data_IF_336574693618
#
_entry.id   IF_336574693618
#
_cell.length_a   1.000
_cell.length_b   1.000
_cell.length_c   1.000
_cell.angle_alpha   90.00
_cell.angle_beta   90.00
_cell.angle_gamma   90.00
#
_symmetry.space_group_name_H-M   'P 1'
#
loop_
_entity.id
_entity.type
_entity.pdbx_description
1 polymer ?
#
# COMPACT_ATOMS: atom_id res chain seq x y z
N UNK A 1 -2.22 15.17 15.74
CA UNK A 1 -2.78 15.57 14.91
C UNK A 1 -3.96 14.78 14.38
N UNK A 2 -5.61 15.47 14.14
CA UNK A 2 -6.73 14.23 14.12
C UNK A 2 -5.96 13.27 13.03
N UNK A 3 -6.46 11.60 13.09
CA UNK A 3 -5.94 10.88 12.43
C UNK A 3 -7.43 10.43 12.02
N UNK A 4 -7.81 10.17 10.54
CA UNK A 4 -8.52 9.61 9.55
C UNK A 4 -7.98 8.30 9.56
N UNK A 5 -7.35 7.64 9.71
CA UNK A 5 -7.55 5.87 9.97
C UNK A 5 -8.53 5.44 10.48
N UNK A 6 -8.73 5.68 11.34
CA UNK A 6 -9.72 4.57 12.22
C UNK A 6 -11.19 4.88 11.82
N UNK A 7 -11.93 6.12 11.31
CA UNK A 7 -12.90 6.19 10.59
C UNK A 7 -13.10 5.62 9.32
N UNK A 8 -11.81 5.97 8.77
CA UNK A 8 -11.64 4.99 7.23
C UNK A 8 -11.72 4.26 6.92
N UNK A 9 -10.99 3.39 7.74
CA UNK A 9 -10.76 1.93 7.61
C UNK A 9 -12.37 0.99 7.99
N UNK A 10 -13.09 1.76 9.64
CA UNK A 10 -14.51 1.23 9.77
C UNK A 10 -15.58 1.32 8.72
N UNK A 11 -15.39 2.29 8.05
CA UNK A 11 -16.73 2.78 6.69
C UNK A 11 -15.94 1.50 5.68
N UNK A 12 -15.10 1.26 5.45
CA UNK A 12 -14.25 0.15 4.52
C UNK A 12 -14.36 -0.99 5.01
N UNK A 13 -14.38 -1.56 5.79
CA UNK A 13 -14.84 -3.05 6.94
C UNK A 13 -16.72 -3.08 6.37
N UNK A 14 -17.37 -1.97 7.25
CA UNK A 14 -18.63 -2.21 7.06
C UNK A 14 -19.22 -2.18 5.78
N UNK A 15 -18.74 -1.50 4.40
CA UNK A 15 -18.80 -1.73 3.23
C UNK A 15 -18.73 -3.26 2.47
N UNK A 16 -17.40 -3.96 3.21
CA UNK A 16 -17.25 -5.20 2.91
C UNK A 16 -18.38 -6.16 3.12
N UNK A 17 -18.65 -6.09 4.36
CA UNK A 17 -19.53 -6.88 5.46
C UNK A 17 -21.07 -6.79 5.22
N UNK A 18 -21.30 -5.23 4.17
CA UNK A 18 -22.35 -5.00 3.93
C UNK A 18 -22.62 -5.59 2.11
N UNK A 19 -21.41 -6.00 1.82
CA UNK A 19 -21.13 -6.93 0.23
C UNK A 19 -20.95 -5.90 -0.81
N UNK A 20 -20.29 -4.61 -0.85
CA UNK A 20 -20.97 -3.48 -1.63
C UNK A 20 -19.64 -3.64 -2.38
N UNK A 21 -19.73 -3.67 -3.46
CA UNK A 21 -19.03 -4.32 -4.69
C UNK A 21 -18.62 -3.60 -5.32
N UNK A 22 -17.08 -3.28 -5.78
CA UNK A 22 -16.69 -2.30 -6.80
C UNK A 22 -16.89 -2.37 -7.76
N UNK A 23 -16.87 -0.98 -8.41
CA UNK A 23 -17.82 -0.75 -9.52
C UNK A 23 -16.94 -0.38 -10.83
N UNK A 24 -17.01 -1.82 -12.39
CA UNK A 24 -16.17 -1.19 -12.97
C UNK A 24 -16.81 -0.52 -14.12
N UNK A 25 -15.93 0.32 -15.05
CA UNK A 25 -17.01 0.84 -16.16
C UNK A 25 -15.93 0.39 -17.68
N UNK A 26 -16.79 1.13 -18.73
CA UNK A 26 -16.46 0.44 -20.23
C UNK A 26 -14.77 0.94 -19.82
N UNK A 27 -14.83 2.35 -19.73
CA UNK A 27 -13.36 3.00 -19.68
C UNK A 27 -12.48 3.14 -18.51
N UNK A 28 -12.71 2.33 -17.56
CA UNK A 28 -12.21 2.10 -16.14
C UNK A 28 -11.93 0.74 -15.44
N UNK A 29 -11.02 -0.02 -16.20
CA UNK A 29 -11.09 -1.67 -15.61
C UNK A 29 -9.88 -1.57 -14.29
N UNK A 30 -8.95 -1.18 -14.21
CA UNK A 30 -7.95 -0.76 -13.26
C UNK A 30 -8.61 0.00 -12.17
N UNK A 31 -8.94 1.20 -12.42
CA UNK A 31 -9.48 1.94 -10.79
C UNK A 31 -10.13 1.47 -10.23
N UNK A 32 -11.53 0.85 -10.32
CA UNK A 32 -12.62 0.33 -9.92
C UNK A 32 -12.45 0.21 -8.13
N UNK A 33 -11.39 -0.34 -7.78
CA UNK A 33 -10.79 -0.90 -6.67
C UNK A 33 -10.68 0.40 -5.53
N UNK A 34 -9.64 1.78 -6.25
CA UNK A 34 -9.51 2.74 -6.04
C UNK A 34 -10.59 4.03 -5.81
N UNK A 35 -11.80 3.91 -6.79
CA UNK A 35 -13.23 4.92 -6.82
C UNK A 35 -13.85 4.06 -4.97
N UNK A 36 -13.73 2.43 -5.66
CA UNK A 36 -14.96 2.13 -4.05
C UNK A 36 -14.00 2.60 -2.50
N UNK A 37 -12.26 2.53 -2.47
CA UNK A 37 -11.74 3.52 -1.55
C UNK A 37 -11.98 4.78 -1.50
N UNK A 38 -11.84 5.48 -2.23
CA UNK A 38 -12.20 6.95 -2.49
C UNK A 38 -13.89 7.32 -2.15
N UNK A 39 -14.52 6.78 -2.33
CA UNK A 39 -16.18 6.83 -1.65
C UNK A 39 -16.19 6.73 -0.12
N UNK A 40 -15.05 5.47 0.25
CA UNK A 40 -15.39 5.31 1.54
C UNK A 40 -14.76 6.22 2.60
N UNK A 41 -13.50 6.92 1.73
CA UNK A 41 -13.13 7.98 2.62
C UNK A 41 -13.84 9.11 2.87
N UNK A 42 -15.01 9.51 1.62
CA UNK A 42 -16.29 10.53 1.28
C UNK A 42 -17.30 10.04 2.70
N UNK A 43 -17.24 9.06 2.36
CA UNK A 43 -18.76 8.34 3.40
C UNK A 43 -17.75 8.30 4.93
N UNK A 44 -16.64 8.94 5.33
CA UNK A 44 -16.33 8.82 6.53
C UNK A 44 -16.25 10.17 6.82
N UNK A 45 -16.69 11.19 5.91
CA UNK A 45 -16.73 13.02 5.87
C UNK A 45 -15.39 13.60 5.56
N UNK A 46 -14.62 12.73 4.90
CA UNK A 46 -13.37 13.65 4.14
C UNK A 46 -13.43 13.64 3.09
N UNK A 47 -12.79 15.06 2.95
CA UNK A 47 -12.97 15.49 1.47
C UNK A 47 -11.61 15.37 0.70
N UNK A 48 -11.46 14.35 -0.62
CA UNK A 48 -10.63 14.29 -1.14
C UNK A 48 -10.78 15.17 -2.04
N UNK A 49 -8.92 15.99 -2.78
CA UNK A 49 -9.19 16.65 -4.08
C UNK A 49 -9.12 16.06 -5.03
N UNK A 50 -9.95 16.70 -6.12
CA UNK A 50 -9.24 16.20 -7.83
C UNK A 50 -7.94 15.50 -8.01
N UNK A 51 -7.45 15.06 -7.74
CA UNK A 51 -5.85 14.26 -8.26
C UNK A 51 -6.09 13.72 -9.92
N UNK A 52 -4.65 13.79 -10.63
CA UNK A 52 -4.32 13.18 -11.61
C UNK A 52 -4.43 11.64 -11.48
N UNK A 53 -4.40 11.27 -13.13
CA UNK A 53 -4.36 9.35 -12.34
C UNK A 53 -2.98 8.88 -12.08
N UNK A 54 -2.00 10.13 -12.27
CA UNK A 54 -0.77 9.65 -11.94
C UNK A 54 0.25 10.01 -10.96
N UNK A 55 -0.81 10.82 -9.93
CA UNK A 55 -0.81 11.17 -8.85
C UNK A 55 -0.05 10.61 -7.50
N UNK A 56 1.20 10.28 -6.88
CA UNK A 56 1.38 9.59 -5.44
C UNK A 56 0.96 10.75 -4.41
N UNK A 57 0.34 10.03 -3.43
CA UNK A 57 -0.42 9.19 -3.08
C UNK A 57 -1.37 9.37 -3.63
N UNK A 58 -2.50 8.23 -4.03
CA UNK A 58 -3.51 8.35 -4.71
C UNK A 58 -4.63 9.67 -4.18
N UNK A 59 -4.88 9.35 -3.18
CA UNK A 59 -6.08 10.38 -2.63
C UNK A 59 -5.01 11.03 -0.69
N UNK A 60 -5.12 12.19 -1.14
CA UNK A 60 -4.58 13.28 -0.11
C UNK A 60 -6.00 13.44 0.36
N UNK A 61 -5.66 13.87 1.62
CA UNK A 61 -6.95 14.39 2.66
C UNK A 61 -6.93 15.31 3.09
N UNK A 62 -8.08 16.48 2.38
CA UNK A 62 -8.24 18.18 2.76
C UNK A 62 -8.43 18.21 4.31
N UNK A 63 -7.47 19.43 4.87
CA UNK A 63 -7.47 19.55 5.91
C UNK A 63 -6.73 18.37 7.18
N UNK A 64 -6.30 17.29 6.50
CA UNK A 64 -5.78 16.16 7.55
C UNK A 64 -4.44 16.05 7.21
N UNK A 65 -3.23 15.81 7.84
CA UNK A 65 -1.79 15.35 7.54
C UNK A 65 -1.70 13.80 7.01
N UNK A 66 -2.51 13.27 6.16
CA UNK A 66 -2.73 11.83 6.06
C UNK A 66 -3.35 11.98 4.50
N UNK A 67 -2.62 10.84 3.69
CA UNK A 67 -3.15 10.70 2.28
C UNK A 67 -3.04 8.96 2.18
N UNK A 68 -3.82 8.14 1.29
CA UNK A 68 -4.18 6.92 1.03
C UNK A 68 -3.21 6.41 0.01
N UNK A 69 -3.08 5.59 -0.19
CA UNK A 69 -2.47 4.92 -1.27
C UNK A 69 -2.92 3.46 -1.87
N UNK A 70 -3.80 3.30 -2.92
CA UNK A 70 -4.68 1.64 -3.08
C UNK A 70 -4.22 1.20 -3.77
N UNK A 71 -4.08 -0.61 -3.59
CA UNK A 71 -3.91 -1.48 -3.89
C UNK A 71 -4.85 -2.53 -4.07
N UNK A 72 -5.16 -2.79 -5.37
CA UNK A 72 -6.46 -3.88 -5.72
C UNK A 72 -5.74 -5.14 -5.71
N UNK A 73 -5.76 -6.06 -5.29
CA UNK A 73 -5.85 -7.53 -5.28
C UNK A 73 -6.52 -8.57 -5.61
N UNK A 74 -6.59 -9.19 -6.51
CA UNK A 74 -7.44 -10.65 -7.08
C UNK A 74 -6.66 -11.63 -6.21
N UNK A 75 -7.77 -12.47 -6.28
CA UNK A 75 -7.56 -13.64 -5.08
C UNK A 75 -6.98 -14.44 -6.78
N UNK A 76 -5.71 -15.76 -6.04
CA UNK A 76 -5.14 -16.29 -6.52
C UNK A 76 -4.01 -15.87 -7.47
N UNK A 77 -3.69 -14.38 -7.53
CA UNK A 77 -3.10 -13.62 -8.43
C UNK A 77 -1.71 -13.24 -7.24
N UNK A 78 -1.33 -12.00 -7.32
CA UNK A 78 -0.23 -10.95 -6.65
C UNK A 78 -0.61 -11.01 -5.36
N UNK A 79 -0.90 -11.59 -4.40
CA UNK A 79 -1.33 -11.83 -3.35
C UNK A 79 -0.23 -11.40 -2.42
N UNK A 80 0.51 -12.18 -2.48
CA UNK A 80 2.18 -11.89 -2.17
C UNK A 80 3.05 -10.66 -1.88
N UNK A 81 2.72 -9.73 -3.18
CA UNK A 81 3.55 -8.70 -3.37
C UNK A 81 2.59 -7.99 -4.38
N UNK A 82 3.54 -6.24 -4.75
CA UNK A 82 2.22 -5.74 -5.44
C UNK A 82 3.95 -4.73 -6.25
N UNK A 83 3.24 -3.96 -7.40
CA UNK A 83 4.49 -2.88 -8.19
C UNK A 83 4.21 -1.52 -7.40
N UNK A 84 5.25 -1.46 -6.85
CA UNK A 84 5.50 0.28 -7.32
C UNK A 84 5.96 0.92 -8.10
N UNK A 85 5.75 1.87 -8.81
CA UNK A 85 5.78 2.24 -9.35
C UNK A 85 6.75 3.67 -9.30
N UNK A 86 7.83 4.18 -9.91
CA UNK A 86 8.46 5.51 -9.33
C UNK A 86 8.77 5.83 -7.59
N UNK A 87 8.68 5.13 -6.67
CA UNK A 87 8.42 5.31 -5.34
C UNK A 87 8.51 4.02 -5.01
N UNK A 88 9.31 4.02 -3.87
CA UNK A 88 9.38 2.49 -2.88
C UNK A 88 7.88 2.98 -1.98
N UNK A 89 7.28 2.14 -0.97
CA UNK A 89 6.17 2.07 -0.04
C UNK A 89 7.17 2.97 0.97
N UNK A 90 6.51 3.98 1.41
CA UNK A 90 6.79 5.10 2.43
C UNK A 90 5.86 5.55 3.72
N UNK A 91 6.27 5.68 4.29
CA UNK A 91 5.12 6.31 5.76
C UNK A 91 4.63 7.70 5.40
N UNK A 92 5.55 8.26 4.59
CA UNK A 92 5.56 9.86 4.89
C UNK A 92 5.59 9.90 3.63
N UNK A 93 5.06 11.21 2.89
CA UNK A 93 5.28 11.62 1.87
C UNK A 93 4.59 13.08 1.52
N UNK A 94 5.47 14.26 1.36
CA UNK A 94 5.23 15.53 1.39
C UNK A 94 4.50 16.61 2.45
N UNK A 95 4.76 15.94 3.95
CA UNK A 95 4.76 15.79 4.93
C UNK A 95 3.18 15.04 5.34
N UNK A 96 3.12 14.50 4.53
CA UNK A 96 1.30 13.70 5.10
C UNK A 96 2.14 12.09 5.59
N UNK A 97 1.33 11.42 6.48
CA UNK A 97 1.44 10.16 6.82
C UNK A 97 0.27 9.45 5.17
N UNK A 98 1.09 8.67 4.96
CA UNK A 98 0.76 7.32 3.93
C UNK A 98 0.22 6.38 4.50
N UNK A 99 -1.24 5.99 4.05
CA UNK A 99 -1.43 4.81 4.67
C UNK A 99 -1.80 3.96 3.46
N UNK A 100 -1.82 2.79 3.57
CA UNK A 100 -1.47 1.58 2.06
C UNK A 100 -3.28 1.37 1.96
N UNK A 101 -3.79 1.10 1.07
CA UNK A 101 -4.74 -0.14 1.30
C UNK A 101 -5.04 -0.60 0.43
N UNK A 102 -4.83 -2.15 0.97
CA UNK A 102 -4.85 -3.41 0.16
C UNK A 102 -6.46 -3.94 0.45
N UNK A 103 -6.75 -4.36 -0.78
CA UNK A 103 -8.11 -4.98 -1.42
C UNK A 103 -8.42 -6.32 -1.40
N UNK A 104 -8.40 -7.45 -1.44
CA UNK A 104 -8.30 -8.40 -1.58
C UNK A 104 -9.95 -8.67 -2.40
N UNK A 105 -10.34 -9.23 -3.74
CA UNK A 105 -11.90 -9.61 -4.58
C UNK A 105 -11.11 -10.70 -5.46
N UNK A 106 -12.67 -11.52 -5.52
CA UNK A 106 -12.83 -12.34 -6.62
C UNK A 106 -12.25 -11.77 -7.87
N UNK A 107 -11.80 -12.57 -8.87
CA UNK A 107 -11.62 -12.66 -10.19
C UNK A 107 -12.84 -12.24 -10.78
N UNK A 108 -13.19 -11.85 -11.48
CA UNK A 108 -14.45 -11.37 -11.88
C UNK A 108 -14.12 -11.42 -13.61
N UNK A 109 -15.28 -11.95 -14.41
CA UNK A 109 -15.29 -12.23 -15.89
C UNK A 109 -15.66 -10.18 -15.97
N UNK A 110 -14.95 -10.54 -17.39
CA UNK A 110 -15.42 -9.20 -17.77
C UNK A 110 -16.49 -8.32 -18.08
N UNK A 111 -16.82 -6.99 -17.30
CA UNK A 111 -18.42 -6.80 -17.07
C UNK A 111 -18.94 -6.72 -15.42
N UNK A 112 -18.63 -7.63 -14.78
CA UNK A 112 -18.96 -7.77 -13.30
C UNK A 112 -17.75 -7.03 -12.45
N UNK A 113 -18.82 -6.65 -11.22
CA UNK A 113 -18.32 -6.03 -10.07
C UNK A 113 -17.93 -6.92 -9.27
N UNK A 114 -16.83 -7.05 -8.65
CA UNK A 114 -16.35 -7.85 -8.12
C UNK A 114 -16.67 -7.46 -6.49
N UNK A 115 -16.74 -8.21 -5.47
CA UNK A 115 -17.23 -7.84 -4.15
C UNK A 115 -15.31 -7.37 -3.55
N UNK A 116 -15.40 -6.80 -2.64
CA UNK A 116 -14.17 -6.78 -1.72
C UNK A 116 -14.47 -7.78 -0.73
N UNK A 117 -13.51 -8.63 -0.64
CA UNK A 117 -13.67 -9.67 0.62
C UNK A 117 -13.05 -9.33 1.74
N UNK A 118 -11.66 -8.98 1.56
CA UNK A 118 -11.41 -8.28 2.79
C UNK A 118 -10.29 -6.98 2.72
N UNK A 119 -10.18 -6.12 3.09
CA UNK A 119 -9.05 -5.24 3.41
C UNK A 119 -7.69 -5.03 4.48
N UNK A 120 -6.85 -4.74 3.95
CA UNK A 120 -5.59 -4.44 4.80
C UNK A 120 -5.20 -2.63 4.74
N UNK A 121 -5.59 -1.83 5.28
CA UNK A 121 -4.64 -0.82 5.75
C UNK A 121 -3.63 -0.71 7.24
N UNK A 122 -2.71 -0.25 6.47
CA UNK A 122 -0.99 -0.18 6.46
C UNK A 122 -0.37 0.94 6.81
N UNK A 123 0.00 1.51 7.59
CA UNK A 123 0.43 2.25 7.35
C UNK A 123 2.22 2.13 6.86
N UNK A 124 2.67 2.83 6.17
CA UNK A 124 3.99 2.69 4.78
C UNK A 124 5.18 2.49 5.68
N UNK A 125 5.22 2.51 6.73
CA UNK A 125 6.17 2.23 7.46
C UNK A 125 6.35 1.12 7.58
N UNK A 126 5.01 0.17 7.80
CA UNK A 126 5.56 -1.34 7.77
C UNK A 126 5.91 -1.82 6.75
N UNK A 127 5.54 -1.28 5.69
CA UNK A 127 6.52 -1.83 4.18
C UNK A 127 7.77 -1.65 4.00
N UNK A 128 8.05 -0.36 4.60
CA UNK A 128 9.48 0.10 4.46
C UNK A 128 9.80 1.31 5.37
N UNK A 129 10.22 1.54 6.06
CA UNK A 129 10.83 2.08 7.39
C UNK A 129 11.86 3.31 6.79
N UNK A 130 12.42 3.10 5.78
CA UNK A 130 12.74 4.71 5.20
C UNK A 130 11.50 5.52 4.11
N UNK A 131 12.34 6.95 4.53
CA UNK A 131 11.88 7.98 3.98
C UNK A 131 11.37 8.05 2.20
N UNK A 132 11.00 6.80 1.86
CA UNK A 132 10.65 6.78 0.48
C UNK A 132 11.97 7.19 -0.67
N UNK A 133 12.28 6.29 -1.66
CA UNK A 133 13.34 6.54 -2.57
C UNK A 133 12.28 6.82 -3.99
N UNK A 134 12.21 8.39 -3.96
CA UNK A 134 12.33 9.15 -5.18
C UNK A 134 13.03 9.04 -6.56
N UNK A 135 12.22 8.13 -7.66
CA UNK A 135 13.25 7.96 -8.35
C UNK A 135 12.89 8.77 -9.73
N UNK A 136 14.05 9.52 -10.06
CA UNK A 136 13.43 10.85 -11.47
C UNK A 136 13.62 9.60 -12.64
N UNK A 137 12.81 9.39 -13.28
CA UNK A 137 12.64 9.21 -14.55
C UNK A 137 13.64 9.79 -15.50
N UNK A 138 14.62 9.14 -15.82
CA UNK A 138 16.33 9.47 -16.99
C UNK A 138 15.89 8.35 -18.32
N UNK A 139 16.69 8.87 -19.36
CA UNK A 139 16.08 8.45 -20.44
C UNK A 139 17.62 8.85 -20.91
N UNK A 140 17.87 7.77 -22.01
CA UNK A 140 19.28 7.80 -23.11
C UNK A 140 19.47 7.46 -24.41
N UNK A 141 19.39 8.24 -25.66
CA UNK A 141 19.27 7.76 -26.96
C UNK A 141 20.20 6.98 -27.13
N UNK A 142 20.34 6.88 -28.73
CA UNK A 142 21.76 5.76 -29.04
C UNK A 142 21.39 4.24 -28.85
N UNK A 143 20.14 3.91 -28.66
CA UNK A 143 19.72 2.28 -28.53
C UNK A 143 19.39 1.66 -30.12
N UNK A 144 19.47 0.44 -30.37
CA UNK A 144 20.04 0.00 -31.16
C UNK A 144 20.82 0.38 -32.57
N UNK A 145 20.59 -0.52 -34.13
CA UNK A 145 21.79 -0.22 -34.99
C UNK A 145 21.48 0.81 -35.42
N UNK A 146 20.59 1.87 -35.45
CA UNK A 146 20.31 2.66 -36.03
C UNK A 146 20.17 4.37 -34.86
N UNK A 147 20.86 3.71 -33.69
CA UNK A 147 20.69 4.91 -32.84
C UNK A 147 20.00 5.45 -32.45
N UNK A 148 18.33 5.36 -32.68
CA UNK A 148 17.15 6.20 -33.28
C UNK A 148 16.38 5.98 -31.79
N UNK A 149 16.52 4.59 -30.93
CA UNK A 149 15.54 4.26 -30.09
C UNK A 149 16.10 4.98 -29.00
N UNK A 150 14.76 5.17 -28.08
CA UNK A 150 14.96 5.81 -26.85
C UNK A 150 14.83 4.78 -25.69
N UNK A 151 15.52 4.71 -24.88
CA UNK A 151 15.86 3.55 -23.66
C UNK A 151 15.26 4.97 -22.84
N UNK A 152 14.25 4.28 -22.22
CA UNK A 152 13.82 5.12 -21.00
C UNK A 152 13.87 4.20 -19.93
N UNK A 153 14.73 4.72 -18.55
CA UNK A 153 14.51 4.22 -17.28
C UNK A 153 13.68 4.44 -16.42
N UNK A 154 12.43 3.90 -16.05
CA UNK A 154 11.47 3.58 -15.08
C UNK A 154 11.42 2.92 -14.30
N UNK A 155 11.78 3.36 -13.16
CA UNK A 155 11.99 2.14 -11.95
C UNK A 155 10.96 1.58 -11.43
N UNK A 156 10.78 0.32 -11.40
CA UNK A 156 10.15 -0.91 -11.23
C UNK A 156 10.42 -1.34 -10.20
N UNK A 157 9.48 -1.45 -8.79
CA UNK A 157 9.91 -2.34 -7.51
C UNK A 157 8.94 -3.35 -7.17
N UNK A 158 9.22 -3.90 -6.49
CA UNK A 158 8.36 -4.93 -5.98
C UNK A 158 8.04 -5.29 -4.56
N UNK A 159 7.38 -4.94 -3.84
CA UNK A 159 7.42 -5.22 -2.29
C UNK A 159 6.42 -6.17 -1.96
N UNK A 160 6.32 -6.68 -1.05
CA UNK A 160 5.43 -7.33 0.06
C UNK A 160 4.76 -7.02 -0.13
N UNK A 161 3.15 -7.52 0.25
CA UNK A 161 2.02 -7.31 0.97
C UNK A 161 2.40 -7.50 2.32
N UNK A 162 1.17 -6.76 2.72
CA UNK A 162 0.85 -7.54 4.51
C UNK A 162 0.53 -8.94 4.05
N UNK A 163 -0.30 -9.24 2.98
CA UNK A 163 -0.67 -10.49 3.10
C UNK A 163 0.25 -11.72 3.30
N UNK A 164 1.35 -11.50 2.74
CA UNK A 164 2.75 -12.14 2.87
C UNK A 164 3.54 -11.85 4.19
N UNK A 165 3.35 -10.94 5.15
CA UNK A 165 4.08 -10.18 6.01
C UNK A 165 3.49 -11.15 7.30
N UNK A 166 2.46 -10.76 6.90
CA UNK A 166 1.42 -11.52 8.81
C UNK A 166 0.59 -12.19 8.21
N UNK A 167 0.65 -13.19 9.05
CA UNK A 167 -0.80 -14.03 9.02
C UNK A 167 -2.04 -13.53 9.70
N UNK A 168 -2.92 -14.65 9.50
CA UNK A 168 -4.72 -14.63 9.92
C UNK A 168 -5.69 -13.28 9.04
N UNK A 169 -4.58 -12.40 8.09
CA UNK A 169 -5.04 -11.19 7.60
C UNK A 169 -6.67 -11.60 6.77
N UNK A 170 -6.23 -13.54 6.21
CA UNK A 170 -7.52 -13.56 4.97
C UNK A 170 -8.85 -13.50 6.25
N UNK A 171 -9.85 -12.95 5.23
CA UNK A 171 -11.22 -13.29 5.49
C UNK A 171 -11.33 -12.06 6.50
N UNK A 172 -10.37 -11.12 6.84
CA UNK A 172 -10.57 -10.38 7.74
C UNK A 172 -10.20 -8.94 7.34
N UNK A 173 -11.16 -8.23 7.89
CA UNK A 173 -10.49 -6.65 7.82
C UNK A 173 -9.72 -6.24 8.85
N UNK A 174 -8.53 -5.93 8.45
CA UNK A 174 -7.35 -5.26 9.64
C UNK A 174 -6.66 -4.13 9.17
N UNK A 175 -6.15 -3.14 10.30
CA UNK A 175 -5.67 -2.21 10.48
C UNK A 175 -4.32 -2.23 11.02
N UNK A 176 -3.13 -1.76 10.71
CA UNK A 176 -1.84 -1.84 10.92
C UNK A 176 -1.53 -0.63 11.38
N UNK A 177 -1.31 -0.07 12.14
CA UNK A 177 -0.25 0.88 12.56
C UNK A 177 0.59 0.98 13.25
N UNK A 178 1.56 2.17 13.32
CA UNK A 178 2.90 2.14 14.21
C UNK A 178 2.35 2.37 15.71
N UNK A 179 3.07 1.76 16.90
CA UNK A 179 2.70 1.71 18.07
C UNK A 179 2.13 3.10 19.04
N UNK A 180 2.95 4.45 18.38
CA UNK A 180 2.77 5.60 19.21
C UNK A 180 1.90 6.69 18.06
N UNK A 181 0.48 5.81 17.08
CA UNK A 181 -0.40 6.33 16.41
C UNK A 181 -1.00 7.01 17.37
N UNK A 182 -1.72 8.28 16.84
CA UNK A 182 -2.34 8.81 17.54
C UNK A 182 -4.22 8.94 17.77
N UNK A 183 -4.41 9.45 18.37
CA UNK A 183 -6.55 9.84 18.58
C UNK A 183 -7.05 7.80 18.93
N UNK A 184 -6.33 7.29 19.45
CA UNK A 184 -6.92 5.93 19.80
C UNK A 184 -8.31 6.15 20.02
N UNK A 185 -9.45 5.19 18.91
CA UNK A 185 -10.77 5.21 20.02
C UNK A 185 -10.85 4.66 21.38
N UNK A 186 -11.99 5.27 22.34
CA UNK A 186 -12.10 5.21 23.15
C UNK A 186 -12.80 3.45 23.45
N UNK A 187 -13.34 2.89 22.21
CA UNK A 187 -14.38 1.58 22.25
C UNK A 187 -14.59 1.45 20.63
N UNK A 188 -15.21 -0.11 20.69
CA UNK A 188 -15.16 -0.56 19.24
C UNK A 188 -13.91 -0.92 19.06
N UNK A 189 -13.18 -0.92 19.08
CA UNK A 189 -11.74 -1.65 18.81
C UNK A 189 -11.25 -3.08 19.39
N UNK A 190 -10.56 -4.44 19.13
CA UNK A 190 -9.90 -5.02 19.33
C UNK A 190 -8.18 -5.02 19.09
N UNK A 191 -7.43 -5.21 19.88
CA UNK A 191 -6.04 -5.24 19.51
C UNK A 191 -6.01 -6.94 19.32
N UNK A 192 -5.40 -7.30 17.96
CA UNK A 192 -5.71 -8.37 17.69
C UNK A 192 -4.26 -9.07 17.53
N UNK A 193 -3.10 -8.25 17.62
CA UNK A 193 -1.97 -8.92 17.14
C UNK A 193 -1.20 -7.55 17.15
N UNK A 194 0.36 -8.05 17.32
CA UNK A 194 1.38 -6.61 17.61
C UNK A 194 2.57 -7.72 16.38
N UNK A 195 3.60 -6.29 15.30
CA UNK A 195 4.66 -6.94 14.92
C UNK A 195 5.57 -5.83 15.04
N UNK A 196 7.01 -6.83 15.24
CA UNK A 196 8.09 -6.06 15.05
C UNK A 196 9.17 -6.04 13.43
N UNK A 197 9.24 -5.00 13.20
CA UNK A 197 10.34 -4.86 11.82
C UNK A 197 11.32 -3.94 12.54
N UNK A 198 12.28 -4.65 12.35
CA UNK A 198 13.81 -4.49 12.10
C UNK A 198 14.60 -4.32 10.87
N UNK A 199 15.08 -3.32 10.45
CA UNK A 199 15.46 -2.62 9.42
C UNK A 199 17.11 -3.42 9.27
N UNK A 200 17.23 -3.88 7.78
CA UNK A 200 18.40 -4.96 7.53
C UNK A 200 19.60 -4.17 7.49
N UNK A 201 20.98 -4.71 7.68
CA UNK A 201 22.04 -4.29 7.69
C UNK A 201 22.53 -4.08 6.74
N UNK A 202 22.24 -3.89 5.12
CA UNK A 202 22.87 -3.61 3.96
C UNK A 202 21.17 -2.87 3.47
N UNK A 203 21.50 -2.01 2.46
CA UNK A 203 20.66 -0.88 1.89
C UNK A 203 21.38 -1.15 0.10
N UNK A 204 20.62 -1.57 -1.01
CA UNK A 204 20.98 -1.49 -1.98
C UNK A 204 21.09 0.31 -2.59
N UNK A 205 22.07 0.81 -3.11
CA UNK A 205 22.49 1.66 -3.08
C UNK A 205 22.82 2.42 -4.79
N UNK A 206 23.01 1.26 -5.55
CA UNK A 206 23.61 1.40 -7.21
C UNK A 206 23.41 0.04 -7.51
N UNK A 207 23.36 -0.18 -9.10
CA UNK A 207 23.23 -1.33 -10.01
C UNK A 207 23.76 -0.94 -11.07
N UNK A 208 25.04 -2.02 -11.92
CA UNK A 208 25.27 -1.73 -13.18
C UNK A 208 24.47 -2.87 -13.82
N UNK A 209 23.89 -2.59 -14.91
CA UNK A 209 23.10 -3.17 -16.11
C UNK A 209 23.94 -3.54 -17.24
N UNK A 210 24.37 -4.46 -17.94
CA UNK A 210 25.15 -5.28 -18.85
C UNK A 210 24.04 -5.37 -19.55
N UNK A 211 23.74 -4.56 -21.03
CA UNK A 211 22.71 -4.95 -21.82
C UNK A 211 23.32 -5.94 -22.71
N UNK A 212 24.25 -6.46 -23.21
CA UNK A 212 24.96 -7.50 -24.16
C UNK A 212 24.68 -8.89 -23.30
N UNK A 213 24.98 -8.94 -22.01
CA UNK A 213 25.55 -9.92 -21.03
C UNK A 213 23.72 -10.40 -20.27
N UNK A 214 23.14 -9.42 -20.32
CA UNK A 214 21.63 -9.24 -20.12
C UNK A 214 21.68 -9.72 -18.08
N UNK A 215 22.21 -8.54 -17.83
CA UNK A 215 22.57 -9.08 -15.76
C UNK A 215 22.65 -7.73 -15.44
N UNK A 216 22.23 -7.60 -14.24
CA UNK A 216 21.97 -6.76 -13.05
C UNK A 216 23.26 -7.13 -11.95
N UNK A 217 23.85 -6.45 -11.52
CA UNK A 217 25.23 -6.36 -10.28
C UNK A 217 25.04 -5.47 -9.55
N UNK A 218 24.22 -6.01 -8.27
CA UNK A 218 23.83 -5.12 -7.29
C UNK A 218 25.45 -4.38 -6.48
N UNK A 219 24.78 -3.13 -5.76
CA UNK A 219 26.08 -2.56 -4.74
C UNK A 219 25.28 -1.88 -3.88
N UNK A 220 25.72 -3.10 -2.96
CA UNK A 220 25.08 -2.47 -1.30
C UNK A 220 25.83 -1.74 -0.27
N UNK A 221 25.56 -0.44 0.63
CA UNK A 221 26.32 0.05 1.76
C UNK A 221 25.40 -0.60 3.02
N UNK A 222 25.84 -0.37 4.16
CA UNK A 222 25.25 -0.74 5.44
C UNK A 222 24.43 0.67 4.82
N UNK A 223 23.40 -0.01 6.08
CA UNK A 223 21.99 0.92 6.66
C UNK A 223 22.30 1.72 7.75
N UNK A 224 22.44 3.11 7.50
CA UNK A 224 22.52 3.80 8.87
C UNK A 224 21.32 3.43 9.88
N UNK A 225 20.43 2.74 9.24
CA UNK A 225 19.76 3.10 11.09
C UNK A 225 19.38 1.23 10.69
N UNK A 226 21.00 0.28 10.70
CA UNK A 226 20.40 -1.29 10.68
C UNK A 226 20.45 -1.27 12.53
N UNK A 227 19.82 -2.46 12.21
CA UNK A 227 19.43 -2.89 14.00
C UNK A 227 18.19 -2.02 14.25
N UNK A 228 17.61 -0.74 13.73
CA UNK A 228 16.44 -0.39 14.48
C UNK A 228 15.13 -0.93 14.07
N UNK A 229 14.27 -0.95 15.25
CA UNK A 229 13.27 -1.93 15.92
C UNK A 229 12.11 -0.49 15.64
N UNK A 230 11.14 -1.11 14.44
CA UNK A 230 9.69 -0.49 14.46
C UNK A 230 8.47 -1.45 14.86
N UNK A 231 7.96 -0.95 16.09
CA UNK A 231 6.59 -1.57 16.59
C UNK A 231 5.25 -1.26 15.88
N UNK A 232 4.83 -2.20 15.62
CA UNK A 232 2.99 -2.10 15.11
C UNK A 232 1.71 -2.84 15.69
N UNK A 233 0.98 -2.26 16.23
CA UNK A 233 -0.62 -2.63 16.67
C UNK A 233 -1.25 -2.79 15.61
N UNK A 234 -1.80 -4.10 15.79
CA UNK A 234 -2.84 -4.36 14.81
C UNK A 234 -4.33 -4.79 15.34
N UNK A 235 -4.82 -4.31 14.59
CA UNK A 235 -6.36 -3.77 15.30
C UNK A 235 -7.67 -4.35 14.21
N UNK A 236 -8.56 -4.69 14.69
CA UNK A 236 -9.86 -4.62 14.19
C UNK A 236 -10.77 -4.32 15.03
N UNK A 237 -12.30 -4.01 14.10
CA UNK A 237 -13.58 -3.73 15.15
C UNK A 237 -13.76 -4.68 15.51
N UNK A 238 -14.52 -4.28 16.73
CA UNK A 238 -15.60 -5.44 17.98
C UNK A 238 -16.41 -6.18 16.70
N UNK A 239 -16.51 -5.69 15.73
CA UNK A 239 -17.58 -6.59 14.63
C UNK A 239 -16.87 -7.23 13.64
N UNK A 240 -15.66 -7.12 13.25
CA UNK A 240 -14.92 -8.03 12.39
C UNK A 240 -13.95 -9.01 13.11
N UNK A 241 -14.01 -8.65 14.51
CA UNK A 241 -13.28 -9.92 15.16
C UNK A 241 -13.74 -10.83 15.13
N UNK A 242 -13.54 -12.00 15.05
CA UNK A 242 -13.66 -13.66 15.56
C UNK A 242 -12.65 -14.08 16.22
N UNK A 243 -11.88 -13.18 16.99
CA UNK A 243 -10.86 -13.65 17.99
C UNK A 243 -8.96 -14.20 17.56
N UNK A 244 -9.08 -14.45 16.41
CA UNK A 244 -8.19 -14.60 15.59
C UNK A 244 -6.90 -13.78 16.30
N UNK A 245 -5.81 -14.16 16.21
CA UNK A 245 -4.70 -13.51 16.40
C UNK A 245 -3.57 -13.24 14.78
N UNK A 246 -3.12 -12.07 14.90
CA UNK A 246 -2.45 -12.00 13.39
C UNK A 246 -1.01 -11.70 14.18
N UNK A 247 0.02 -12.62 13.37
CA UNK A 247 1.51 -12.51 13.76
C UNK A 247 1.63 -12.25 12.79
N UNK A 248 3.27 -11.85 12.64
CA UNK A 248 4.56 -11.79 11.60
C UNK A 248 4.57 -13.01 11.32
N UNK A 249 5.05 -12.83 9.88
CA UNK A 249 5.02 -14.63 8.73
C UNK A 249 6.48 -15.09 9.53
#
# INVERSE_FOLDING_TARGET
MPTTAWEVFANCERAVLAGVPTHRTADDKEFHFQRWVEQRIREAGYEVPMTGRNTYPDFPVTGVAESYEVKGITVGSRENDFDCNSALPSGQHGGANVLYVFGRYEGSAAGENPNVLDIVIAHGSFLNAGGGYQADNKSMRVLGSYGDILLRDRKMYVSYTPYRLLTGLREHCTLVLPQDWPDRPAAGWVQVGSAERTEHNEVLVAYHADLPANTLTPTFEPNPNAGATHHFEIWRTTEGDDGSVVTLA
#
